data_IF_383102529965
#
_entry.id   IF_383102529965
#
_cell.length_a   1.000
_cell.length_b   1.000
_cell.length_c   1.000
_cell.angle_alpha   90.00
_cell.angle_beta   90.00
_cell.angle_gamma   90.00
#
_symmetry.space_group_name_H-M   'P 1'
#
loop_
_entity.id
_entity.type
_entity.pdbx_description
1 polymer ?
#
# COMPACT_ATOMS: atom_id res chain seq x y z
N UNK A 1 -20.51 -3.52 0.65
CA UNK A 1 -22.42 -4.09 0.43
C UNK A 1 -22.75 -4.77 1.90
N UNK A 2 -21.84 -5.46 2.48
CA UNK A 2 -22.07 -6.19 3.75
C UNK A 2 -22.55 -5.10 4.64
N UNK A 3 -21.76 -4.20 5.06
CA UNK A 3 -21.92 -2.87 5.95
C UNK A 3 -22.97 -2.39 5.61
N UNK A 4 -23.39 -2.19 5.08
CA UNK A 4 -24.68 -1.69 3.87
C UNK A 4 -26.14 -2.01 4.51
N UNK A 5 -25.81 -3.26 4.11
CA UNK A 5 -27.11 -4.50 4.55
C UNK A 5 -27.43 -4.76 6.04
N UNK A 6 -26.23 -4.66 6.38
CA UNK A 6 -26.09 -4.73 8.04
C UNK A 6 -26.19 -3.77 8.84
N UNK A 7 -26.47 -2.76 8.75
CA UNK A 7 -26.11 -1.20 9.84
C UNK A 7 -27.98 -0.38 9.46
N UNK A 8 -28.70 -0.26 10.01
CA UNK A 8 -29.96 0.63 9.95
C UNK A 8 -28.99 2.13 9.00
N UNK A 9 -30.21 3.13 8.43
CA UNK A 9 -29.56 4.48 7.98
C UNK A 9 -29.04 5.16 9.15
N UNK A 10 -28.09 5.97 9.26
CA UNK A 10 -27.44 6.66 10.44
C UNK A 10 -26.61 7.60 9.43
N UNK A 11 -26.57 8.47 11.20
CA UNK A 11 -25.60 9.42 10.66
C UNK A 11 -24.49 9.74 11.84
N UNK A 12 -23.74 11.06 11.56
CA UNK A 12 -22.39 10.76 11.79
C UNK A 12 -21.18 10.41 12.06
N UNK A 13 -20.01 10.11 12.71
CA UNK A 13 -18.62 9.87 12.49
C UNK A 13 -18.85 8.11 12.68
N UNK A 14 -19.22 7.68 14.30
CA UNK A 14 -19.44 7.05 14.41
C UNK A 14 -20.50 5.64 13.93
N UNK A 15 -21.29 6.26 13.08
CA UNK A 15 -21.65 5.22 11.68
C UNK A 15 -21.02 5.17 11.12
N UNK A 16 -20.38 6.13 10.38
CA UNK A 16 -19.52 6.12 8.82
C UNK A 16 -18.09 5.34 9.22
N UNK A 17 -17.65 5.44 10.57
CA UNK A 17 -16.68 4.56 11.03
C UNK A 17 -17.09 2.68 10.93
N UNK A 18 -18.43 2.31 11.57
CA UNK A 18 -18.90 1.50 11.69
C UNK A 18 -19.01 0.71 10.29
N UNK A 19 -19.72 1.89 9.02
CA UNK A 19 -20.17 1.63 7.90
C UNK A 19 -18.57 1.32 7.12
N UNK A 20 -17.17 1.86 7.20
CA UNK A 20 -16.49 1.57 6.33
C UNK A 20 -15.51 0.93 6.99
N UNK A 21 -15.55 0.02 8.81
CA UNK A 21 -14.36 -0.01 9.21
C UNK A 21 -13.97 -1.61 8.25
N UNK A 22 -14.67 -2.18 8.16
CA UNK A 22 -14.72 -3.86 7.65
C UNK A 22 -13.97 -3.85 6.69
N UNK A 23 -14.79 -3.44 5.39
CA UNK A 23 -14.54 -3.02 4.21
C UNK A 23 -13.16 -1.71 3.71
N UNK A 24 -12.87 -0.89 4.89
CA UNK A 24 -11.52 -0.39 4.60
C UNK A 24 -10.72 -1.60 4.87
N UNK A 25 -10.87 -1.72 6.41
CA UNK A 25 -9.49 -2.89 6.25
C UNK A 25 -8.96 -3.71 5.45
N UNK A 26 -10.39 -4.24 5.25
CA UNK A 26 -10.15 -5.72 3.51
C UNK A 26 -9.23 -4.97 2.69
N UNK A 27 -9.48 -3.49 2.18
CA UNK A 27 -8.50 -2.83 0.73
C UNK A 27 -7.81 -2.19 1.29
N UNK A 28 -7.14 -2.53 2.49
CA UNK A 28 -5.70 -2.00 3.25
C UNK A 28 -4.64 -3.44 2.87
N UNK A 29 -5.12 -4.59 2.84
CA UNK A 29 -4.34 -5.34 2.33
C UNK A 29 -4.34 -5.52 0.90
N UNK A 30 -4.91 -5.49 -0.14
CA UNK A 30 -5.52 -5.21 -1.42
C UNK A 30 -3.94 -4.40 -2.01
N UNK A 31 -4.26 -2.87 -1.48
CA UNK A 31 -3.54 -1.50 -1.31
C UNK A 31 -1.88 -2.23 -1.36
N UNK A 32 -1.36 -2.55 -0.36
CA UNK A 32 -0.30 -3.27 0.32
C UNK A 32 0.33 -4.34 -0.58
N UNK A 33 -0.63 -5.43 -0.92
CA UNK A 33 -0.05 -6.15 -2.15
C UNK A 33 -0.03 -5.44 -3.22
N UNK A 34 -0.63 -4.83 -4.08
CA UNK A 34 -0.52 -3.56 -5.30
C UNK A 34 0.53 -3.17 -4.90
N UNK A 35 1.30 -2.20 -4.09
CA UNK A 35 2.00 -1.44 -3.52
C UNK A 35 3.49 -2.24 -3.56
N UNK A 36 3.91 -3.86 -3.01
CA UNK A 36 4.26 -4.55 -3.18
C UNK A 36 4.90 -4.95 -4.50
N UNK A 37 3.80 -5.25 -5.64
CA UNK A 37 4.08 -5.35 -6.86
C UNK A 37 4.81 -4.58 -7.51
N UNK A 38 4.37 -2.98 -7.33
CA UNK A 38 4.05 -1.58 -8.18
C UNK A 38 6.23 -1.88 -7.53
N UNK A 39 6.96 -2.09 -6.06
CA UNK A 39 8.09 -2.38 -6.12
C UNK A 39 8.75 -3.10 -6.60
N UNK A 40 8.52 -4.29 -6.58
CA UNK A 40 9.07 -5.23 -7.43
C UNK A 40 9.21 -4.98 -9.18
N UNK A 41 8.10 -4.25 -9.67
CA UNK A 41 8.68 -3.54 -10.74
C UNK A 41 9.15 -2.80 -11.00
N UNK A 42 9.44 -1.49 -10.68
CA UNK A 42 10.12 -0.57 -9.70
C UNK A 42 11.71 -0.80 -9.95
N UNK A 43 11.91 -2.06 -8.97
CA UNK A 43 12.73 -2.65 -9.12
C UNK A 43 13.48 -3.17 -10.06
N UNK A 44 12.89 -4.18 -11.08
CA UNK A 44 13.06 -4.50 -11.84
C UNK A 44 13.51 -3.56 -13.07
N UNK A 45 12.44 -2.59 -13.46
CA UNK A 45 12.75 -1.13 -13.92
C UNK A 45 13.90 -0.44 -13.58
N UNK A 46 14.46 -0.79 -12.75
CA UNK A 46 15.96 0.12 -12.46
C UNK A 46 17.15 -1.26 -12.54
N UNK A 47 16.67 -2.30 -13.05
CA UNK A 47 17.49 -3.42 -13.19
C UNK A 47 18.33 -4.25 -12.44
N UNK A 48 17.80 -4.00 -10.83
CA UNK A 48 18.24 -4.76 -9.84
C UNK A 48 16.34 -5.28 -9.61
N UNK A 49 16.17 -6.82 -10.42
CA UNK A 49 15.19 -7.46 -10.03
C UNK A 49 15.22 -8.40 -9.03
N UNK A 50 14.18 -8.67 -8.30
CA UNK A 50 14.22 -9.58 -6.86
C UNK A 50 14.34 -10.64 -7.03
N UNK A 51 15.94 -11.01 -6.43
CA UNK A 51 16.33 -12.27 -6.24
C UNK A 51 15.41 -13.36 -6.33
N UNK A 52 14.06 -13.39 -6.93
CA UNK A 52 13.42 -14.53 -6.19
C UNK A 52 12.74 -14.96 -7.39
N UNK A 53 12.12 -16.42 -7.46
CA UNK A 53 11.58 -17.22 -8.25
C UNK A 53 10.40 -17.42 -8.54
N UNK A 54 9.71 -17.58 -10.05
CA UNK A 54 8.23 -17.30 -10.03
C UNK A 54 7.37 -17.77 -9.27
N UNK A 55 7.95 -18.81 -8.83
CA UNK A 55 7.30 -19.75 -8.04
C UNK A 55 7.07 -19.43 -6.71
N UNK A 56 8.28 -18.86 -6.03
CA UNK A 56 8.18 -18.56 -4.70
C UNK A 56 7.61 -17.26 -4.63
N UNK A 57 7.53 -16.75 -5.68
CA UNK A 57 7.02 -14.60 -5.38
C UNK A 57 5.93 -15.10 -5.36
N UNK A 58 4.78 -15.91 -6.82
CA UNK A 58 4.34 -16.55 -6.38
C UNK A 58 2.98 -17.10 -4.88
N UNK A 59 3.98 -17.80 -4.43
CA UNK A 59 4.01 -18.40 -2.75
C UNK A 59 3.79 -16.97 -2.16
N UNK A 60 4.96 -16.47 -1.73
CA UNK A 60 4.83 -15.39 -1.13
C UNK A 60 3.72 -14.09 -0.85
N UNK A 61 3.09 -14.03 -2.49
CA UNK A 61 1.93 -13.09 -2.40
C UNK A 61 0.86 -13.48 -2.18
N UNK A 62 0.49 -15.20 -2.24
CA UNK A 62 -0.19 -16.17 -1.58
C UNK A 62 -1.00 -15.89 -0.01
N UNK A 63 0.81 -16.03 0.77
CA UNK A 63 0.63 -16.02 1.80
C UNK A 63 0.28 -14.63 2.25
N UNK A 64 0.84 -13.77 1.65
CA UNK A 64 0.07 -12.37 1.87
C UNK A 64 -1.09 -11.70 2.19
N UNK A 65 -1.53 -12.33 1.20
CA UNK A 65 -3.00 -12.54 0.56
C UNK A 65 -3.88 -13.24 1.84
N UNK A 66 -3.42 -14.47 2.51
CA UNK A 66 -4.22 -15.13 2.77
C UNK A 66 -4.84 -14.83 3.95
N UNK A 67 -4.80 -13.70 5.12
CA UNK A 67 -5.46 -12.70 6.10
C UNK A 67 -7.09 -12.49 5.54
N UNK A 68 -7.12 -12.15 4.13
CA UNK A 68 -8.21 -11.56 3.49
C UNK A 68 -8.94 -12.99 3.04
N UNK A 69 -8.94 -14.36 3.43
CA UNK A 69 -9.99 -15.29 3.63
C UNK A 69 -10.79 -15.37 4.82
N UNK A 70 -10.37 -14.81 6.01
CA UNK A 70 -11.12 -14.20 6.84
C UNK A 70 -11.99 -13.33 6.80
N UNK A 71 -11.92 -12.81 6.18
CA UNK A 71 -12.76 -11.06 5.86
C UNK A 71 -14.37 -11.51 6.07
N UNK A 72 -14.88 -12.65 5.24
CA UNK A 72 -16.24 -13.17 4.57
C UNK A 72 -17.02 -13.69 6.17
N UNK A 73 -15.61 -14.96 6.88
CA UNK A 73 -16.08 -15.10 8.27
C UNK A 73 -16.50 -14.26 9.25
N UNK A 74 -15.35 -13.29 9.40
CA UNK A 74 -16.11 -12.10 10.37
C UNK A 74 -17.29 -11.30 10.12
N UNK A 75 -17.24 -11.54 8.69
CA UNK A 75 -18.35 -10.49 8.46
C UNK A 75 -19.66 -11.54 8.64
N UNK A 76 -19.24 -12.81 8.46
CA UNK A 76 -20.70 -13.50 8.66
C UNK A 76 -20.93 -13.79 10.00
N UNK A 77 -19.95 -14.08 11.26
CA UNK A 77 -20.27 -13.86 12.34
C UNK A 77 -20.49 -12.78 13.44
N UNK A 78 -20.11 -11.43 12.81
CA UNK A 78 -20.35 -10.20 14.02
C UNK A 78 -20.81 -8.97 12.63
N UNK A 79 -22.04 -8.73 12.74
CA UNK A 79 -22.21 -7.78 11.87
C UNK A 79 -21.67 -6.43 12.09
N UNK A 80 -21.78 -5.36 11.21
CA UNK A 80 -20.99 -4.12 11.31
C UNK A 80 -21.73 -3.27 12.60
N UNK A 81 -20.79 -2.91 13.18
CA UNK A 81 -21.04 -1.93 14.25
C UNK A 81 -20.83 -2.89 15.76
N UNK A 82 -20.97 -4.08 15.15
CA UNK A 82 -20.57 -5.01 16.69
C UNK A 82 -19.22 -4.94 17.47
N UNK A 83 -18.62 -4.26 18.70
CA UNK A 83 -18.12 -4.76 19.07
C UNK A 83 -16.63 -5.79 18.74
N UNK A 84 -16.90 -6.99 19.00
CA UNK A 84 -16.34 -8.25 17.84
C UNK A 84 -15.98 -8.01 16.44
N UNK A 85 -16.54 -7.45 16.20
CA UNK A 85 -16.55 -6.99 14.43
C UNK A 85 -15.01 -6.07 14.24
N UNK A 86 -15.48 -5.16 15.15
CA UNK A 86 -14.66 -4.02 15.59
C UNK A 86 -13.11 -4.99 15.59
N UNK A 87 -13.03 -5.72 16.89
CA UNK A 87 -11.85 -6.48 17.42
C UNK A 87 -11.18 -7.07 16.31
N UNK A 88 -12.26 -8.03 15.48
CA UNK A 88 -11.67 -8.92 15.19
C UNK A 88 -10.80 -8.54 13.70
N UNK A 89 -11.15 -7.08 13.30
CA UNK A 89 -10.78 -6.35 12.03
C UNK A 89 -9.01 -6.36 12.65
N UNK A 90 -9.44 -5.28 13.61
CA UNK A 90 -7.74 -4.77 14.58
C UNK A 90 -6.86 -6.29 14.53
N UNK A 91 -7.71 -7.17 14.61
CA UNK A 91 -6.32 -8.22 15.09
C UNK A 91 -5.98 -9.09 13.48
N UNK A 92 -7.11 -9.06 12.85
CA UNK A 92 -6.85 -9.31 11.31
C UNK A 92 -5.42 -8.59 10.82
N UNK A 93 -5.32 -7.38 10.89
CA UNK A 93 -4.50 -6.40 10.27
C UNK A 93 -2.94 -6.68 11.32
N UNK A 94 -3.38 -6.65 12.46
CA UNK A 94 -1.91 -6.87 13.67
C UNK A 94 -1.50 -8.16 13.24
N UNK A 95 -1.66 -9.02 12.72
CA UNK A 95 -1.30 -10.63 12.27
C UNK A 95 -1.26 -10.64 11.20
N UNK A 96 -1.92 -10.34 10.29
CA UNK A 96 -1.75 -10.64 8.77
C UNK A 96 -0.57 -9.70 8.09
N UNK A 97 -0.35 -8.16 8.47
CA UNK A 97 0.30 -7.51 7.81
C UNK A 97 1.92 -8.03 8.30
N UNK A 98 2.40 -8.63 9.01
CA UNK A 98 3.88 -9.53 9.51
C UNK A 98 4.05 -10.61 8.12
N UNK A 99 2.86 -10.79 7.49
CA UNK A 99 3.30 -12.16 6.37
C UNK A 99 3.72 -11.38 4.90
N UNK A 100 3.52 -10.10 4.93
CA UNK A 100 4.01 -9.07 3.90
C UNK A 100 6.03 -8.63 3.98
N UNK A 101 6.20 -9.08 5.47
CA UNK A 101 8.09 -8.77 5.77
C UNK A 101 8.50 -9.48 4.96
N UNK A 102 8.64 -10.58 4.32
CA UNK A 102 9.10 -11.40 3.58
C UNK A 102 9.59 -10.74 2.24
N UNK A 103 8.04 -10.28 1.34
CA UNK A 103 8.78 -9.46 0.15
C UNK A 103 9.05 -7.93 0.78
N UNK A 104 8.82 -7.40 1.75
CA UNK A 104 9.30 -6.43 1.79
C UNK A 104 10.64 -6.53 2.08
N UNK A 105 11.55 -7.40 2.60
CA UNK A 105 12.88 -7.52 2.58
C UNK A 105 13.36 -8.40 1.43
N UNK A 106 13.04 -8.59 -0.09
CA UNK A 106 13.29 -8.38 -0.89
C UNK A 106 13.47 -7.19 -1.54
N UNK A 107 12.06 -6.52 -1.37
CA UNK A 107 11.85 -5.01 -2.07
C UNK A 107 13.15 -4.55 -1.73
N UNK A 108 13.63 -4.37 -0.16
CA UNK A 108 14.69 -3.47 0.41
C UNK A 108 16.11 -4.20 0.00
N UNK A 109 16.35 -4.97 -0.40
CA UNK A 109 17.38 -5.87 -0.98
C UNK A 109 17.64 -5.47 -2.02
N UNK A 110 16.32 -5.02 -3.02
CA UNK A 110 16.36 -4.80 -4.32
C UNK A 110 17.22 -2.91 -4.28
N UNK A 111 16.31 -2.52 -3.51
CA UNK A 111 16.33 -1.00 -3.58
C UNK A 111 17.85 -0.63 -3.06
N UNK A 112 18.51 -1.45 -1.86
CA UNK A 112 19.97 -1.58 -1.49
C UNK A 112 20.71 -1.52 -2.82
N UNK A 113 20.62 -2.38 -3.74
CA UNK A 113 21.22 -2.72 -4.59
C UNK A 113 21.57 -1.57 -6.22
N UNK A 114 20.07 -1.12 -6.02
CA UNK A 114 19.94 -0.05 -6.52
C UNK A 114 20.41 1.80 -6.09
N UNK A 115 21.24 1.43 -5.45
CA UNK A 115 21.44 2.60 -4.47
C UNK A 115 22.41 3.54 -5.33
N UNK A 116 23.27 3.38 -6.15
CA UNK A 116 24.09 3.94 -6.89
C UNK A 116 23.31 4.82 -8.15
N UNK A 117 22.12 4.65 -8.51
CA UNK A 117 21.37 5.13 -9.39
C UNK A 117 20.53 6.43 -9.26
N UNK A 118 20.93 7.31 -10.11
CA UNK A 118 19.93 8.72 -9.76
C UNK A 118 19.02 8.65 -10.47
N UNK A 119 17.76 8.24 -10.25
CA UNK A 119 16.36 8.07 -11.25
C UNK A 119 15.13 8.69 -10.74
N UNK A 120 14.14 8.98 -11.25
CA UNK A 120 12.87 9.37 -10.44
C UNK A 120 11.82 8.75 -9.66
N UNK A 121 12.14 7.28 -11.03
CA UNK A 121 11.16 5.57 -10.13
C UNK A 121 12.12 5.72 -8.57
N UNK A 122 13.32 5.49 -8.65
CA UNK A 122 14.38 5.21 -7.51
C UNK A 122 13.78 6.01 -6.61
N UNK A 123 13.54 7.41 -6.45
CA UNK A 123 13.95 8.22 -5.92
C UNK A 123 12.11 8.29 -5.09
N UNK A 124 10.96 7.73 -5.76
CA UNK A 124 9.66 7.29 -5.44
C UNK A 124 9.65 5.88 -5.05
N UNK A 125 10.66 4.99 -5.22
CA UNK A 125 10.34 3.75 -4.54
C UNK A 125 11.43 3.77 -3.26
N UNK A 126 11.66 4.74 -2.98
CA UNK A 126 12.81 4.69 -1.45
C UNK A 126 11.42 5.53 -0.61
N UNK A 127 11.13 6.66 -1.25
CA UNK A 127 10.52 7.56 -0.52
C UNK A 127 8.96 6.49 -0.40
N UNK A 128 8.29 5.82 -0.88
CA UNK A 128 7.80 4.69 -0.65
C UNK A 128 7.68 3.89 0.09
N UNK A 129 8.89 3.10 0.15
CA UNK A 129 9.54 2.35 1.12
C UNK A 129 9.40 2.87 2.73
N UNK A 130 10.04 4.11 2.53
CA UNK A 130 10.40 4.42 3.74
C UNK A 130 9.17 5.21 4.44
N UNK A 131 8.37 5.88 3.72
CA UNK A 131 6.86 6.43 4.71
C UNK A 131 6.00 4.95 5.16
N UNK A 132 5.80 3.78 3.72
CA UNK A 132 5.01 2.96 4.31
C UNK A 132 5.94 1.80 5.52
N UNK A 133 7.05 1.56 5.65
CA UNK A 133 7.81 1.09 6.99
C UNK A 133 7.38 2.10 8.18
N UNK A 134 7.26 3.43 7.96
CA UNK A 134 7.15 4.39 9.43
C UNK A 134 5.70 4.11 9.75
N UNK A 135 5.20 4.36 8.72
CA UNK A 135 3.25 4.38 8.86
C UNK A 135 2.78 2.94 9.52
N UNK A 136 3.66 1.60 8.78
CA UNK A 136 3.67 0.54 9.48
C UNK A 136 3.84 0.54 10.62
N UNK A 137 4.95 0.82 11.13
CA UNK A 137 5.49 0.96 12.82
C UNK A 137 4.76 1.32 13.63
N UNK A 138 4.35 2.66 12.88
CA UNK A 138 3.08 3.41 13.93
C UNK A 138 2.00 2.62 14.04
N UNK A 139 1.39 1.89 13.13
CA UNK A 139 0.09 1.49 13.13
C UNK A 139 0.30 0.62 14.53
N UNK A 140 1.43 -0.16 15.16
CA UNK A 140 1.28 -1.23 16.03
C UNK A 140 1.66 -0.42 17.93
N UNK A 141 2.14 1.40 17.21
CA UNK A 141 2.21 2.06 18.51
C UNK A 141 0.57 2.90 18.98
N UNK A 142 -0.85 2.40 18.03
CA UNK A 142 -1.82 2.72 18.03
C UNK A 142 -2.58 2.63 19.38
N UNK A 143 -2.71 3.48 20.46
CA UNK A 143 -3.04 2.86 21.92
C UNK A 143 -4.57 3.72 22.16
N UNK A 144 -5.33 3.38 21.64
CA UNK A 144 -6.84 4.26 21.59
C UNK A 144 -6.68 5.51 20.72
N UNK A 145 -7.28 6.37 20.79
CA UNK A 145 -7.35 7.76 19.60
C UNK A 145 -6.21 8.41 20.24
N UNK A 146 -5.72 8.74 19.42
CA UNK A 146 -4.79 9.75 19.69
C UNK A 146 -4.05 9.79 17.91
N UNK A 147 -2.81 11.01 17.80
CA UNK A 147 -2.14 11.49 17.22
C UNK A 147 -1.68 10.57 16.40
N UNK A 148 -1.04 9.37 16.39
CA UNK A 148 -0.60 8.53 15.98
C UNK A 148 -1.58 7.72 14.76
N UNK A 149 -2.61 7.75 14.97
CA UNK A 149 -3.51 7.29 13.76
C UNK A 149 -3.47 7.83 12.53
N UNK A 150 -4.09 9.44 12.28
CA UNK A 150 -3.78 9.90 11.06
C UNK A 150 -2.00 10.32 10.58
N UNK A 151 -1.14 10.04 11.88
CA UNK A 151 0.31 9.86 11.08
C UNK A 151 0.93 8.29 10.52
N UNK A 152 -0.23 7.38 10.90
CA UNK A 152 0.47 5.82 10.34
C UNK A 152 -0.64 6.14 9.10
N UNK A 153 -1.66 6.59 9.13
CA UNK A 153 -2.51 6.65 7.42
C UNK A 153 -1.88 7.31 6.82
N UNK A 154 -1.27 8.80 6.79
CA UNK A 154 -0.43 9.42 6.24
C UNK A 154 0.87 8.35 5.38
N UNK A 155 1.84 8.17 6.58
CA UNK A 155 2.82 7.50 5.78
C UNK A 155 2.48 6.11 5.38
N UNK A 156 1.32 5.51 5.88
CA UNK A 156 1.16 4.06 4.68
C UNK A 156 0.19 4.42 3.07
N UNK A 157 -1.05 5.62 3.20
CA UNK A 157 -1.51 5.89 2.25
C UNK A 157 -0.68 7.02 0.88
N UNK A 158 0.23 7.31 1.71
CA UNK A 158 1.18 8.80 0.99
C UNK A 158 1.80 7.68 0.40
N UNK A 159 2.49 6.42 1.50
CA UNK A 159 3.76 5.38 0.43
C UNK A 159 3.18 4.53 -0.46
N UNK A 160 1.90 3.87 -0.27
CA UNK A 160 1.27 3.28 -1.52
C UNK A 160 1.23 3.95 -2.91
N UNK A 161 0.79 5.57 -2.28
CA UNK A 161 0.57 6.22 -3.94
C UNK A 161 1.69 6.60 -4.46
N UNK A 162 2.92 6.93 -3.56
CA UNK A 162 4.19 6.83 -4.18
C UNK A 162 4.68 5.75 -4.89
N UNK A 163 4.46 4.67 -4.62
CA UNK A 163 4.76 3.40 -5.48
C UNK A 163 4.14 3.63 -6.84
N UNK A 164 2.78 4.01 -6.46
CA UNK A 164 2.11 4.28 -8.06
C UNK A 164 2.25 5.17 -8.90
N UNK A 165 2.99 6.58 -8.24
CA UNK A 165 3.09 7.55 -9.07
C UNK A 165 4.91 6.99 -9.73
N UNK A 166 5.81 6.65 -9.26
CA UNK A 166 6.74 5.98 -9.49
C UNK A 166 6.28 4.65 -10.62
N UNK A 167 5.75 3.76 -10.42
CA UNK A 167 5.28 3.13 -11.69
C UNK A 167 4.42 3.96 -12.79
N UNK A 168 3.92 4.56 -12.52
CA UNK A 168 3.48 5.66 -13.82
C UNK A 168 4.48 6.27 -14.72
N UNK A 169 5.68 6.26 -14.00
CA UNK A 169 6.95 7.13 -14.65
C UNK A 169 7.66 5.92 -15.67
N UNK A 170 7.60 4.48 -14.80
CA UNK A 170 8.04 3.40 -15.90
C UNK A 170 6.85 2.92 -16.87
N UNK A 171 5.83 3.11 -16.98
CA UNK A 171 4.44 2.70 -17.73
C UNK A 171 4.26 3.58 -18.98
N UNK A 172 3.94 4.56 -18.15
CA UNK A 172 3.57 5.53 -19.22
C UNK A 172 4.56 5.46 -20.63
N UNK A 173 5.61 5.13 -21.23
CA UNK A 173 6.34 5.30 -22.44
C UNK A 173 6.23 4.08 -22.71
N UNK A 174 6.05 2.81 -22.11
CA UNK A 174 5.79 1.42 -22.68
C UNK A 174 3.85 1.60 -23.07
N UNK A 175 3.42 2.47 -22.45
CA UNK A 175 1.46 2.75 -23.27
C UNK A 175 1.61 3.47 -24.11
N UNK A 176 2.94 4.41 -25.16
CA UNK A 176 2.72 5.08 -25.97
C UNK A 176 2.68 6.56 -25.99
N UNK A 177 3.02 6.99 -24.26
CA UNK A 177 2.66 8.28 -24.01
C UNK A 177 4.56 8.90 -24.23
N UNK A 178 4.19 9.62 -23.97
CA UNK A 178 6.14 10.75 -24.17
C UNK A 178 6.97 10.41 -22.69
N UNK A 179 8.01 9.95 -23.00
CA UNK A 179 8.77 10.10 -21.86
C UNK A 179 8.91 11.65 -20.69
N UNK A 180 8.62 11.53 -19.61
CA UNK A 180 8.90 12.40 -18.57
C UNK A 180 10.14 12.93 -19.17
N UNK A 181 11.37 12.27 -19.03
CA UNK A 181 12.75 12.96 -19.72
C UNK A 181 12.68 13.93 -20.80
N UNK A 182 11.77 13.05 -21.79
CA UNK A 182 11.70 14.54 -22.42
C UNK A 182 10.92 15.53 -22.82
N UNK A 183 9.72 15.44 -21.57
CA UNK A 183 9.12 16.49 -21.26
C UNK A 183 10.29 17.65 -20.89
N UNK A 184 11.22 17.64 -20.02
CA UNK A 184 11.91 18.31 -18.79
C UNK A 184 12.66 18.79 -20.16
N UNK A 185 13.04 18.20 -21.07
CA UNK A 185 14.09 19.13 -22.19
C UNK A 185 12.54 20.19 -23.12
N UNK A 186 11.99 20.02 -22.72
CA UNK A 186 10.66 20.84 -23.84
C UNK A 186 10.15 22.17 -23.43
N UNK A 187 10.51 22.86 -24.13
CA UNK A 187 9.93 24.59 -24.10
C UNK A 187 8.86 25.05 -22.89
N UNK A 188 7.64 24.17 -23.55
CA UNK A 188 6.56 24.02 -22.41
C UNK A 188 7.24 24.34 -21.05
N UNK A 189 7.75 22.89 -20.46
CA UNK A 189 8.25 22.50 -19.15
C UNK A 189 8.93 24.00 -18.85
N UNK A 190 10.07 24.55 -19.10
CA UNK A 190 10.48 26.04 -18.83
C UNK A 190 9.39 27.28 -18.59
N UNK A 191 8.62 26.96 -19.31
CA UNK A 191 6.98 28.37 -19.19
C UNK A 191 6.64 27.61 -18.05
N UNK A 192 6.10 26.71 -18.17
CA UNK A 192 5.66 26.28 -16.60
C UNK A 192 5.99 26.33 -15.43
N UNK A 193 7.60 25.80 -15.57
CA UNK A 193 7.97 26.01 -13.92
C UNK A 193 8.84 27.34 -13.64
N UNK A 194 8.57 27.98 -14.54
CA UNK A 194 9.76 29.06 -14.62
C UNK A 194 11.17 29.40 -14.23
N UNK A 195 11.48 27.93 -14.91
CA UNK A 195 13.19 28.13 -14.57
C UNK A 195 13.84 28.04 -16.19
#
# INVERSE_FOLDING_TARGET
VASWLQLPPGEGQAYWEAFFWGGGHALQFQHALLMLAAWFWLASALGEAPALGPRAASALFALAALPILAVPAIQAQWPAGHGLHTAYFARLMEAGHPLMLPLMAFAAHALWRARARRDPAKSAFVASFLLFAVGGTLAYMIKGVNVVIPAHYHGSIVGVTLAFMGLAYVLLPRLGFRDVADWRESPAFDVITGL
#
